data_IF_004174212189
#
_entry.id   IF_004174212189
#
_cell.length_a   1.000
_cell.length_b   1.000
_cell.length_c   1.000
_cell.angle_alpha   90.00
_cell.angle_beta   90.00
_cell.angle_gamma   90.00
#
_symmetry.space_group_name_H-M   'P 1'
#
loop_
_entity.id
_entity.type
_entity.pdbx_description
1 polymer ?
#
# COMPACT_ATOMS: atom_id res chain seq x y z
N UNK A 1 -35.05 -3.25 20.71
CA UNK A 1 -34.39 -2.19 20.57
C UNK A 1 -33.06 -2.49 20.24
N UNK A 2 -32.42 -2.37 19.17
CA UNK A 2 -31.19 -2.81 19.19
C UNK A 2 -30.13 -2.68 20.01
N UNK A 3 -28.90 -3.49 20.23
CA UNK A 3 -27.83 -2.68 20.95
C UNK A 3 -27.46 -1.75 20.21
N UNK A 4 -26.70 -0.26 20.71
CA UNK A 4 -26.35 0.61 19.75
C UNK A 4 -24.65 0.82 19.57
N UNK A 5 -24.02 0.10 20.55
CA UNK A 5 -22.23 -0.58 19.61
C UNK A 5 -22.22 -1.31 18.98
N UNK A 6 -23.57 -1.95 18.49
CA UNK A 6 -23.26 -3.18 17.22
C UNK A 6 -22.93 -2.90 15.71
N UNK A 7 -23.43 -1.48 15.32
CA UNK A 7 -22.47 -0.64 14.49
C UNK A 7 -21.06 -0.45 14.79
N UNK A 8 -20.78 -0.23 15.57
CA UNK A 8 -19.16 0.33 15.81
C UNK A 8 -18.24 -1.43 15.51
N UNK A 9 -19.04 -2.18 16.22
CA UNK A 9 -18.39 -3.34 16.52
C UNK A 9 -18.40 -4.16 14.61
N UNK A 10 -19.81 -4.17 13.99
CA UNK A 10 -19.64 -4.38 12.76
C UNK A 10 -18.34 -3.89 12.03
N UNK A 11 -18.52 -2.38 12.02
CA UNK A 11 -17.68 -1.46 11.57
C UNK A 11 -16.18 -1.96 11.79
N UNK A 12 -15.73 -2.35 12.82
CA UNK A 12 -14.51 -2.81 13.06
C UNK A 12 -14.03 -4.03 12.07
N UNK A 13 -14.97 -5.08 12.38
CA UNK A 13 -14.99 -6.59 11.57
C UNK A 13 -15.03 -6.07 10.22
N UNK A 14 -15.21 -5.46 9.29
CA UNK A 14 -15.42 -4.80 7.72
C UNK A 14 -14.01 -4.75 7.43
N UNK A 15 -13.46 -3.47 8.29
CA UNK A 15 -12.00 -3.02 8.55
C UNK A 15 -11.01 -4.02 8.57
N UNK A 16 -10.99 -5.51 9.57
CA UNK A 16 -10.55 -6.53 9.96
C UNK A 16 -10.45 -6.84 8.99
N UNK A 17 -11.17 -7.29 8.59
CA UNK A 17 -11.72 -8.63 7.51
C UNK A 17 -10.89 -8.07 6.06
N UNK A 18 -11.08 -6.67 5.82
CA UNK A 18 -10.75 -6.20 4.57
C UNK A 18 -9.18 -5.88 4.78
N UNK A 19 -8.68 -5.18 5.74
CA UNK A 19 -7.07 -5.36 5.92
C UNK A 19 -6.71 -7.11 6.06
N UNK A 20 -6.98 -7.74 6.62
CA UNK A 20 -6.08 -9.27 6.48
C UNK A 20 -6.00 -9.95 5.05
N UNK A 21 -7.32 -9.68 4.13
CA UNK A 21 -7.35 -10.01 2.91
C UNK A 21 -6.27 -8.79 2.07
N UNK A 22 -6.31 -7.73 2.27
CA UNK A 22 -5.31 -7.03 1.30
C UNK A 22 -3.92 -7.76 1.52
N UNK A 23 -3.66 -7.83 2.82
CA UNK A 23 -2.57 -8.30 3.62
C UNK A 23 -1.82 -9.50 2.99
N UNK A 24 -2.98 -10.31 2.59
CA UNK A 24 -2.72 -11.63 1.88
C UNK A 24 -2.33 -11.51 0.09
N UNK A 25 -3.53 -10.36 -0.79
CA UNK A 25 -3.29 -10.06 -1.66
C UNK A 25 -1.80 -9.23 -1.84
N UNK A 26 -1.28 -8.50 -1.45
CA UNK A 26 -0.27 -7.85 -1.32
C UNK A 26 0.75 -9.01 -1.08
N UNK A 27 0.82 -9.89 -0.24
CA UNK A 27 1.96 -10.73 -0.08
C UNK A 27 2.14 -12.13 -1.49
N UNK A 28 0.59 -12.12 -2.28
CA UNK A 28 0.71 -12.36 -3.14
C UNK A 28 1.50 -12.18 -4.32
N UNK A 29 1.13 -11.07 -4.76
CA UNK A 29 1.25 -10.21 -5.62
C UNK A 29 2.89 -9.47 -5.56
N UNK A 30 3.37 -9.38 -4.18
CA UNK A 30 5.02 -9.57 -3.88
C UNK A 30 5.59 -10.46 -4.49
N UNK A 31 5.08 -11.83 -4.21
CA UNK A 31 5.45 -13.32 -4.38
C UNK A 31 5.90 -13.30 -5.62
N UNK A 32 4.30 -12.98 -6.74
CA UNK A 32 4.74 -12.94 -8.21
C UNK A 32 5.67 -11.78 -8.94
N UNK A 33 5.61 -11.28 -7.99
CA UNK A 33 6.40 -9.95 -8.69
C UNK A 33 8.00 -10.72 -8.55
N UNK A 34 8.44 -11.01 -7.37
CA UNK A 34 9.27 -11.19 -7.85
C UNK A 34 10.48 -12.94 -7.74
N UNK A 35 9.15 -13.80 -8.43
CA UNK A 35 9.44 -15.55 -8.53
C UNK A 35 9.02 -15.34 -9.94
N UNK A 36 8.42 -14.66 -10.70
CA UNK A 36 8.14 -14.22 -12.24
C UNK A 36 8.49 -12.56 -12.46
N UNK A 37 9.55 -12.00 -12.37
CA UNK A 37 9.39 -11.05 -12.41
C UNK A 37 9.22 -10.64 -14.53
N UNK A 38 8.99 -11.31 -15.34
CA UNK A 38 8.98 -11.18 -16.72
C UNK A 38 7.80 -11.53 -16.69
N UNK A 39 6.79 -12.61 -16.37
CA UNK A 39 5.48 -12.57 -16.33
C UNK A 39 4.77 -11.82 -15.85
N UNK A 40 4.57 -11.11 -14.85
CA UNK A 40 4.09 -10.12 -13.99
C UNK A 40 3.95 -9.74 -14.71
N UNK A 41 3.63 -8.44 -15.78
CA UNK A 41 3.29 -7.21 -15.94
C UNK A 41 2.44 -7.59 -16.96
N UNK A 42 2.25 -9.65 -17.71
CA UNK A 42 0.71 -10.03 -18.06
C UNK A 42 -0.07 -10.27 -17.28
N UNK A 43 0.50 -11.01 -16.28
CA UNK A 43 -0.33 -11.47 -14.87
C UNK A 43 -0.93 -10.53 -14.40
N UNK A 44 -0.50 -9.00 -13.68
CA UNK A 44 -0.70 -8.41 -12.93
C UNK A 44 -1.49 -7.17 -14.13
N UNK A 45 -2.40 -7.00 -14.08
CA UNK A 45 -3.06 -5.85 -14.82
C UNK A 45 -4.36 -4.94 -13.83
N UNK A 46 -4.44 -3.45 -14.56
CA UNK A 46 -5.17 -2.59 -13.55
C UNK A 46 -6.27 -2.92 -13.50
N UNK A 47 -7.08 -3.81 -14.70
CA UNK A 47 -8.41 -4.63 -14.79
C UNK A 47 -8.46 -5.62 -13.33
N UNK A 48 -7.15 -6.70 -13.23
CA UNK A 48 -7.40 -7.08 -12.29
C UNK A 48 -6.96 -6.94 -10.85
N UNK A 49 -6.37 -5.84 -10.44
CA UNK A 49 -6.26 -5.30 -9.27
C UNK A 49 -7.34 -4.80 -9.05
N UNK A 50 -8.30 -4.13 -9.63
CA UNK A 50 -9.63 -3.45 -9.14
C UNK A 50 -10.48 -4.54 -9.04
N UNK A 51 -10.38 -5.97 -10.03
CA UNK A 51 -11.49 -6.74 -9.54
C UNK A 51 -11.16 -7.56 -8.17
N UNK A 52 -9.54 -8.16 -7.71
CA UNK A 52 -9.26 -8.34 -6.19
C UNK A 52 -9.94 -7.32 -5.22
N UNK A 53 -9.47 -6.40 -5.76
CA UNK A 53 -10.09 -4.90 -4.48
C UNK A 53 -11.49 -5.09 -4.06
N UNK A 54 -12.40 -4.69 -5.16
CA UNK A 54 -13.91 -4.88 -5.36
C UNK A 54 -14.06 -6.23 -4.64
N UNK A 55 -13.76 -7.26 -4.35
CA UNK A 55 -13.82 -8.86 -4.31
C UNK A 55 -13.33 -8.83 -2.89
N UNK A 56 -12.20 -7.80 -2.09
CA UNK A 56 -12.25 -7.96 -1.06
C UNK A 56 -13.02 -7.08 -0.19
N UNK A 57 -13.85 -6.15 -1.08
CA UNK A 57 -14.55 -5.14 0.06
C UNK A 57 -15.42 -5.81 0.04
N UNK A 58 -16.19 -6.63 -0.84
CA UNK A 58 -17.51 -7.24 -0.73
C UNK A 58 -17.47 -8.44 -0.13
N UNK A 59 -16.62 -9.31 0.01
CA UNK A 59 -16.15 -10.45 0.81
C UNK A 59 -16.24 -9.74 2.48
N UNK A 60 -15.65 -8.63 2.96
CA UNK A 60 -15.74 -8.31 3.85
C UNK A 60 -16.67 -7.65 4.53
N UNK A 61 -17.52 -6.59 3.62
CA UNK A 61 -18.94 -6.26 4.11
C UNK A 61 -20.08 -7.16 4.09
N UNK A 62 -19.80 -8.73 3.45
CA UNK A 62 -20.93 -10.00 3.16
C UNK A 62 -20.38 -10.36 4.81
N UNK A 63 -19.33 -10.61 4.84
CA UNK A 63 -18.72 -11.11 6.43
C UNK A 63 -19.40 -10.49 7.92
N UNK A 64 -18.89 -9.27 7.73
CA UNK A 64 -18.97 -8.51 8.90
C UNK A 64 -20.54 -7.92 9.34
N UNK A 65 -21.27 -7.39 7.59
CA UNK A 65 -22.54 -6.92 8.30
C UNK A 65 -23.93 -8.35 7.97
N UNK A 66 -23.82 -9.48 6.93
CA UNK A 66 -25.05 -10.35 6.97
C UNK A 66 -25.19 -11.13 7.93
N UNK A 67 -23.98 -11.24 8.24
CA UNK A 67 -23.92 -12.86 9.13
C UNK A 67 -24.45 -12.40 10.77
N UNK A 68 -23.90 -11.21 11.11
CA UNK A 68 -24.16 -11.17 12.43
C UNK A 68 -25.80 -10.31 12.29
N UNK A 69 -26.24 -9.94 11.33
CA UNK A 69 -27.46 -8.76 11.29
C UNK A 69 -28.56 -9.61 10.62
N UNK A 70 -28.55 -10.54 10.02
CA UNK A 70 -29.06 -11.57 8.84
C UNK A 70 -29.11 -12.70 9.58
N UNK A 71 -28.46 -13.66 9.89
CA UNK A 71 -28.29 -14.78 10.83
C UNK A 71 -28.78 -14.59 12.56
N UNK A 72 -28.42 -14.01 13.15
CA UNK A 72 -28.02 -14.51 14.61
C UNK A 72 -28.65 -12.77 15.23
N UNK A 73 -29.93 -12.67 15.60
CA UNK A 73 -30.79 -11.62 16.02
C UNK A 73 -30.75 -11.43 17.25
N UNK A 74 -29.92 -12.36 17.90
CA UNK A 74 -29.83 -12.85 19.45
C UNK A 74 -30.14 -11.71 20.55
N UNK A 75 -29.61 -10.44 20.08
CA UNK A 75 -29.28 -9.57 21.04
C UNK A 75 -30.74 -8.95 21.66
N UNK A 76 -31.90 -9.55 21.42
CA UNK A 76 -33.09 -8.87 21.95
C UNK A 76 -32.74 -9.05 23.72
N UNK A 77 -32.21 -9.97 23.99
CA UNK A 77 -32.18 -10.11 25.40
C UNK A 77 -30.91 -9.58 26.35
N UNK A 78 -29.87 -8.68 25.20
CA UNK A 78 -28.91 -8.27 26.09
C UNK A 78 -30.03 -6.56 26.82
N UNK A 79 -29.24 -6.51 27.40
CA UNK A 79 -29.27 -5.13 28.34
C UNK A 79 -28.47 -4.22 27.56
N UNK A 80 -29.72 -2.62 27.33
CA UNK A 80 -29.13 -1.77 26.93
C UNK A 80 -27.53 -0.97 27.17
N UNK A 81 -27.31 -1.54 28.12
CA UNK A 81 -25.99 -0.93 28.75
C UNK A 81 -24.97 -1.91 29.27
N UNK A 82 -24.67 -3.30 28.53
CA UNK A 82 -24.57 -4.30 27.96
C UNK A 82 -23.99 -4.88 27.52
N UNK A 83 -23.73 -3.81 26.05
CA UNK A 83 -23.16 -3.95 24.82
C UNK A 83 -22.06 -4.22 24.44
N UNK A 84 -21.22 -5.71 24.69
CA UNK A 84 -20.19 -6.31 24.85
C UNK A 84 -19.96 -6.89 23.37
N UNK A 85 -18.88 -6.34 22.70
CA UNK A 85 -18.31 -7.23 21.39
C UNK A 85 -18.22 -8.76 21.65
N UNK A 86 -17.96 -9.00 22.96
CA UNK A 86 -18.36 -10.51 22.87
C UNK A 86 -19.58 -10.95 23.13
N UNK A 87 -20.45 -10.64 23.41
CA UNK A 87 -22.14 -10.86 24.02
C UNK A 87 -22.64 -10.53 22.56
N UNK A 88 -22.59 -9.18 21.86
CA UNK A 88 -23.07 -8.54 20.38
C UNK A 88 -22.91 -10.02 19.33
N UNK A 89 -21.38 -10.40 19.40
CA UNK A 89 -21.14 -11.46 18.24
C UNK A 89 -21.57 -12.83 18.61
N UNK A 90 -22.16 -13.94 17.96
CA UNK A 90 -22.35 -15.18 18.34
C UNK A 90 -21.35 -15.84 18.17
N UNK A 91 -21.15 -16.43 19.24
CA UNK A 91 -19.99 -17.41 19.65
C UNK A 91 -19.50 -18.52 18.32
N UNK A 92 -20.28 -18.99 17.78
CA UNK A 92 -19.94 -19.32 16.32
C UNK A 92 -18.98 -18.33 15.08
N UNK A 93 -19.44 -16.98 15.41
CA UNK A 93 -18.79 -16.43 14.57
C UNK A 93 -17.21 -16.19 15.22
N UNK A 94 -17.25 -15.80 15.85
CA UNK A 94 -16.23 -16.10 16.66
C UNK A 94 -14.59 -17.44 16.47
N UNK A 95 -15.69 -18.02 16.94
CA UNK A 95 -14.82 -19.61 16.31
C UNK A 95 -14.36 -19.72 15.03
N UNK A 96 -14.99 -19.15 13.99
CA UNK A 96 -14.44 -18.85 12.67
C UNK A 96 -13.75 -17.78 12.87
N UNK A 97 -13.64 -16.74 13.36
CA UNK A 97 -13.02 -15.50 12.92
C UNK A 97 -11.65 -15.95 13.44
N UNK A 98 -11.51 -16.40 14.42
CA UNK A 98 -10.04 -16.89 14.92
C UNK A 98 -8.91 -17.32 13.92
N UNK A 99 -9.39 -18.69 13.55
CA UNK A 99 -8.81 -20.07 12.61
C UNK A 99 -8.15 -19.10 11.17
N UNK A 100 -9.27 -18.54 10.94
CA UNK A 100 -9.30 -17.78 9.78
C UNK A 100 -7.91 -16.62 9.83
N UNK A 101 -8.01 -15.98 10.74
CA UNK A 101 -6.93 -15.03 10.99
C UNK A 101 -5.58 -15.91 11.23
N UNK A 102 -5.41 -17.04 11.85
CA UNK A 102 -4.23 -17.82 11.86
C UNK A 102 -3.79 -18.49 10.45
N UNK A 103 -4.69 -19.00 9.47
CA UNK A 103 -4.64 -19.61 8.32
C UNK A 103 -4.23 -18.35 7.72
N UNK A 104 -4.56 -16.95 7.74
CA UNK A 104 -3.97 -15.95 7.06
C UNK A 104 -2.75 -15.53 7.20
N UNK A 105 -2.23 -15.82 8.91
CA UNK A 105 -1.49 -15.14 9.03
C UNK A 105 -0.17 -15.92 8.88
N UNK A 106 -0.49 -17.23 9.10
CA UNK A 106 0.78 -18.55 8.23
C UNK A 106 0.93 -18.50 6.60
N UNK A 107 0.01 -18.23 5.99
CA UNK A 107 -0.47 -18.04 4.47
C UNK A 107 0.98 -16.52 3.88
N UNK A 108 0.70 -15.86 4.59
CA UNK A 108 1.44 -14.56 4.50
C UNK A 108 2.86 -15.01 5.01
N UNK A 109 3.36 -15.52 6.36
CA UNK A 109 4.15 -15.93 6.76
C UNK A 109 4.95 -16.79 5.53
N UNK A 110 4.62 -17.91 4.96
CA UNK A 110 4.77 -18.83 4.42
C UNK A 110 5.34 -17.95 2.78
N UNK A 111 4.15 -17.34 2.39
CA UNK A 111 4.92 -17.06 1.15
C UNK A 111 6.36 -15.69 1.19
N UNK A 112 6.21 -15.28 2.53
CA UNK A 112 7.37 -14.08 2.43
C UNK A 112 8.68 -15.40 2.97
N UNK A 113 8.18 -16.62 3.94
CA UNK A 113 9.26 -16.88 3.99
C UNK A 113 10.33 -17.81 2.61
N UNK A 114 9.12 -17.98 1.68
CA UNK A 114 9.29 -18.69 0.39
C UNK A 114 10.17 -17.61 -0.81
N UNK A 115 9.96 -16.38 -0.28
CA UNK A 115 10.51 -14.90 -0.89
C UNK A 115 11.80 -14.48 -0.60
N UNK A 116 12.09 -14.84 0.85
CA UNK A 116 13.52 -14.65 1.74
C UNK A 116 14.30 -15.49 0.73
N UNK A 117 13.83 -17.12 0.89
CA UNK A 117 14.22 -18.16 0.59
C UNK A 117 14.90 -18.18 -1.14
N UNK A 118 14.05 -17.81 -1.56
CA UNK A 118 14.13 -17.52 -3.39
C UNK A 118 15.29 -16.77 -3.56
N UNK A 119 14.68 -15.02 -2.41
CA UNK A 119 15.50 -14.08 -2.87
C UNK A 119 17.19 -14.33 -2.34
N UNK A 120 17.40 -15.47 -1.03
CA UNK A 120 18.81 -15.78 -1.05
C UNK A 120 19.41 -16.02 -1.65
N UNK A 121 19.13 -17.26 -2.30
CA UNK A 121 19.56 -18.17 -3.59
C UNK A 121 20.05 -17.47 -5.12
N UNK A 122 18.61 -17.01 -5.23
CA UNK A 122 19.08 -15.83 -6.47
C UNK A 122 20.25 -14.79 -5.95
N UNK A 123 20.52 -14.33 -4.72
CA UNK A 123 21.67 -13.43 -4.54
C UNK A 123 22.63 -13.84 -5.06
N UNK A 124 23.39 -15.51 -4.63
CA UNK A 124 24.57 -15.76 -4.50
C UNK A 124 24.58 -16.02 -6.14
N UNK A 125 23.71 -16.52 -6.60
CA UNK A 125 23.99 -16.77 -8.26
C UNK A 125 24.39 -15.20 -9.17
N UNK A 126 23.33 -13.79 -8.58
CA UNK A 126 23.64 -13.19 -8.98
C UNK A 126 24.83 -12.13 -9.21
N UNK A 127 25.83 -12.80 -7.94
CA UNK A 127 27.06 -12.17 -8.24
C UNK A 127 28.18 -12.11 -9.12
N UNK A 128 27.65 -13.60 -10.00
CA UNK A 128 28.57 -13.63 -11.03
C UNK A 128 27.98 -12.70 -12.64
N UNK A 129 26.96 -11.99 -13.02
CA UNK A 129 27.02 -11.21 -13.56
C UNK A 129 26.51 -9.63 -13.40
N UNK A 130 27.22 -8.74 -14.31
CA UNK A 130 26.98 -6.98 -13.97
C UNK A 130 26.06 -6.11 -14.89
N UNK A 131 24.70 -6.80 -15.24
CA UNK A 131 23.70 -6.73 -15.86
C UNK A 131 22.28 -6.18 -15.51
N UNK A 132 21.84 -4.88 -15.82
CA UNK A 132 20.75 -3.95 -15.19
C UNK A 132 19.18 -5.05 -14.45
N UNK A 133 19.00 -6.78 -14.88
CA UNK A 133 18.37 -7.15 -13.85
C UNK A 133 19.06 -7.33 -12.54
N UNK A 134 19.87 -7.17 -12.09
CA UNK A 134 20.33 -7.05 -10.88
C UNK A 134 19.62 -6.26 -9.98
N UNK A 135 19.57 -4.74 -10.34
CA UNK A 135 19.03 -3.73 -10.08
C UNK A 135 17.35 -3.66 -10.07
N UNK A 136 16.59 -4.50 -10.57
CA UNK A 136 15.35 -4.47 -10.97
C UNK A 136 15.39 -5.58 -9.61
N UNK A 137 15.82 -6.73 -9.41
CA UNK A 137 15.50 -7.62 -8.05
C UNK A 137 16.00 -6.84 -7.00
N UNK A 138 17.09 -6.19 -6.75
CA UNK A 138 17.64 -5.35 -5.33
C UNK A 138 16.18 -4.42 -5.06
N UNK A 139 15.69 -3.90 -6.22
CA UNK A 139 15.09 -2.63 -6.04
C UNK A 139 13.36 -3.46 -5.36
N UNK A 140 13.15 -4.74 -6.18
CA UNK A 140 11.81 -5.29 -5.63
C UNK A 140 11.89 -6.27 -4.63
N UNK A 141 13.03 -6.40 -4.12
CA UNK A 141 13.57 -7.29 -2.82
C UNK A 141 13.27 -5.89 -1.79
N UNK A 142 13.72 -4.56 -2.03
CA UNK A 142 13.76 -3.49 -0.65
C UNK A 142 11.93 -3.24 -1.18
N UNK A 143 11.45 -3.15 -1.53
CA UNK A 143 9.88 -3.18 -1.73
C UNK A 143 9.57 -4.20 -0.94
N UNK A 144 9.69 -5.58 -1.20
CA UNK A 144 8.99 -6.67 -0.36
C UNK A 144 9.67 -6.61 1.29
N UNK A 145 10.58 -6.50 1.33
CA UNK A 145 11.21 -6.09 2.75
C UNK A 145 10.49 -5.09 3.58
N UNK A 146 9.64 -4.20 3.09
CA UNK A 146 8.75 -2.89 3.79
C UNK A 146 7.67 -3.55 3.66
N UNK A 147 7.56 -4.28 2.59
CA UNK A 147 5.79 -4.58 2.83
C UNK A 147 5.66 -5.97 3.95
N UNK A 148 6.79 -6.68 4.26
CA UNK A 148 6.83 -7.73 5.35
C UNK A 148 6.66 -7.17 6.83
N UNK A 149 7.44 -5.75 6.73
CA UNK A 149 7.83 -5.02 7.97
C UNK A 149 6.30 -4.93 8.29
N UNK A 150 5.14 -3.60 7.12
CA UNK A 150 4.00 -3.56 7.67
C UNK A 150 3.24 -4.42 8.01
N UNK A 151 3.30 -5.76 7.31
CA UNK A 151 2.55 -7.06 7.76
C UNK A 151 2.81 -7.37 9.00
N UNK A 152 4.31 -7.54 9.26
CA UNK A 152 4.37 -7.92 10.98
C UNK A 152 4.08 -7.04 11.84
N UNK A 153 3.81 -5.57 11.33
CA UNK A 153 3.59 -4.53 12.47
C UNK A 153 2.22 -4.54 13.03
N UNK A 154 1.43 -4.82 11.49
CA UNK A 154 0.26 -5.11 11.66
C UNK A 154 -0.07 -6.24 12.26
N UNK A 155 0.30 -8.00 12.27
CA UNK A 155 0.33 -8.69 12.95
C UNK A 155 0.04 -8.48 14.57
N UNK A 156 1.44 -7.78 15.12
CA UNK A 156 1.85 -7.65 16.18
C UNK A 156 0.73 -6.39 17.33
N UNK A 157 -0.12 -5.63 16.01
CA UNK A 157 -0.74 -4.99 16.75
C UNK A 157 -1.88 -5.42 17.12
N UNK A 158 -2.64 -6.52 15.89
CA UNK A 158 -3.99 -7.36 16.13
C UNK A 158 -3.68 -8.84 17.22
N UNK A 159 -2.18 -9.21 16.96
CA UNK A 159 -2.41 -10.44 17.81
C UNK A 159 -2.92 -10.45 19.30
N UNK A 160 -2.22 -9.20 20.21
CA UNK A 160 -3.69 -9.31 21.60
C UNK A 160 -4.88 -9.27 21.28
N UNK A 161 -5.54 -8.65 20.71
CA UNK A 161 -7.54 -9.40 20.29
C UNK A 161 -7.47 -10.40 19.72
N UNK A 162 -7.23 -10.71 18.92
CA UNK A 162 -6.75 -12.49 18.52
C UNK A 162 -6.96 -13.60 19.75
N UNK A 163 -5.83 -13.23 20.35
CA UNK A 163 -5.53 -13.83 21.27
C UNK A 163 -6.64 -13.56 22.53
N UNK A 164 -7.23 -12.92 23.04
CA UNK A 164 -8.24 -12.21 24.07
C UNK A 164 -9.67 -13.41 23.09
N UNK A 165 -9.62 -13.09 22.45
CA UNK A 165 -10.85 -13.68 21.66
C UNK A 165 -11.23 -15.51 21.26
N UNK A 166 -9.55 -15.71 21.19
CA UNK A 166 -9.72 -17.19 20.91
C UNK A 166 -9.84 -17.93 22.69
N UNK A 167 -8.85 -17.15 23.42
CA UNK A 167 -9.17 -17.14 24.96
C UNK A 167 -10.71 -17.59 25.35
N UNK A 168 -11.50 -16.42 24.67
CA UNK A 168 -12.76 -16.40 25.61
C UNK A 168 -13.09 -17.39 24.89
N UNK A 169 -13.61 -17.96 23.56
CA UNK A 169 -14.01 -18.86 22.67
C UNK A 169 -14.02 -20.32 22.91
N UNK A 170 -12.67 -20.23 23.02
CA UNK A 170 -12.19 -22.45 23.46
C UNK A 170 -11.76 -22.34 24.67
N UNK A 171 -11.62 -21.52 25.55
CA UNK A 171 -11.01 -21.79 27.14
C UNK A 171 -12.47 -21.68 28.42
N UNK A 172 -13.69 -21.08 27.18
CA UNK A 172 -14.93 -21.43 27.80
C UNK A 172 -14.84 -19.93 29.14
N UNK A 173 -13.70 -19.00 28.75
CA UNK A 173 -14.16 -17.95 30.01
C UNK A 173 -15.15 -17.09 30.43
N UNK A 174 -15.27 -16.79 31.55
CA UNK A 174 -16.16 -16.19 32.10
C UNK A 174 -16.19 -14.14 32.12
N UNK A 175 -16.91 -13.89 31.80
CA UNK A 175 -17.20 -12.40 31.44
C UNK A 175 -16.64 -11.75 32.93
N UNK A 176 -15.73 -11.76 32.78
CA UNK A 176 -15.60 -10.52 34.60
C UNK A 176 -14.96 -9.12 33.75
N UNK A 177 -15.26 -8.18 35.17
CA UNK A 177 -14.80 -7.13 34.62
C UNK A 177 -13.71 -6.87 34.38
N UNK A 178 -12.22 -7.25 34.89
CA UNK A 178 -11.23 -7.58 34.15
C UNK A 178 -10.61 -7.81 32.62
N UNK A 179 -11.87 -8.88 32.34
CA UNK A 179 -11.47 -9.91 31.21
C UNK A 179 -11.86 -7.91 29.64
N UNK A 180 -12.74 -7.52 30.29
CA UNK A 180 -13.50 -6.10 29.69
C UNK A 180 -12.39 -5.63 29.29
N UNK A 181 -11.35 -4.80 30.57
CA UNK A 181 -10.57 -4.05 30.99
C UNK A 181 -9.48 -4.73 29.51
N UNK A 182 -9.10 -5.82 29.24
CA UNK A 182 -7.91 -6.15 29.06
C UNK A 182 -7.81 -6.39 26.97
N UNK A 183 -9.51 -6.62 27.03
CA UNK A 183 -10.14 -6.38 25.88
C UNK A 183 -10.38 -5.24 25.19
N UNK A 184 -10.90 -4.24 26.21
CA UNK A 184 -10.97 -2.55 25.63
C UNK A 184 -9.58 -2.43 24.88
N UNK A 185 -8.38 -2.41 25.90
CA UNK A 185 -6.81 -1.97 25.65
C UNK A 185 -6.29 -2.84 24.10
N UNK A 186 -6.69 -3.89 24.08
CA UNK A 186 -6.42 -4.38 22.99
C UNK A 186 -6.66 -4.26 21.90
N UNK A 187 -8.28 -4.05 21.92
CA UNK A 187 -8.95 -3.13 20.94
C UNK A 187 -8.76 -1.78 20.27
N UNK A 188 -8.34 -0.81 21.18
CA UNK A 188 -7.65 0.21 21.19
C UNK A 188 -6.17 0.13 19.73
N UNK A 189 -5.57 -0.82 20.43
CA UNK A 189 -4.27 -1.26 20.28
C UNK A 189 -4.09 -1.92 18.74
N UNK A 190 -5.44 -2.65 18.30
CA UNK A 190 -6.03 -3.40 17.07
C UNK A 190 -6.17 -1.77 16.02
N UNK A 191 -7.37 -1.06 16.77
CA UNK A 191 -7.55 0.33 16.08
C UNK A 191 -6.17 1.16 15.61
N UNK A 192 -5.12 1.06 16.51
CA UNK A 192 -4.03 2.24 16.17
C UNK A 192 -3.39 2.15 14.80
N UNK A 193 -3.61 0.71 14.40
CA UNK A 193 -3.33 -0.66 13.11
C UNK A 193 -2.89 1.07 11.89
N UNK A 194 -4.30 1.87 12.04
CA UNK A 194 -4.09 2.74 10.53
C UNK A 194 -3.29 3.95 10.66
N UNK A 195 -2.91 4.45 12.12
CA UNK A 195 -1.49 5.45 12.34
C UNK A 195 -0.49 4.23 11.99
N UNK A 196 0.07 3.17 11.94
CA UNK A 196 1.28 2.73 11.38
C UNK A 196 1.45 3.28 9.97
N UNK A 197 0.13 3.16 9.00
CA UNK A 197 0.61 3.31 7.81
C UNK A 197 1.39 4.82 6.89
N UNK A 198 1.17 5.61 7.47
CA UNK A 198 1.64 6.79 7.20
C UNK A 198 3.41 6.84 7.90
N UNK A 199 3.59 6.23 9.01
CA UNK A 199 4.62 5.74 9.55
C UNK A 199 5.68 5.40 8.99
N UNK A 200 5.53 4.24 8.67
CA UNK A 200 5.99 3.16 7.94
C UNK A 200 6.32 3.78 6.14
N UNK A 201 5.91 4.62 5.81
CA UNK A 201 5.37 5.14 4.50
C UNK A 201 6.98 6.25 4.47
N UNK A 202 6.51 6.66 5.35
CA UNK A 202 7.24 8.34 5.79
C UNK A 202 8.50 7.86 6.23
N UNK A 203 8.66 6.31 6.84
CA UNK A 203 10.30 6.22 7.66
C UNK A 203 11.33 5.33 6.25
N UNK A 204 10.28 4.75 4.87
CA UNK A 204 10.53 3.90 4.12
C UNK A 204 10.81 4.05 2.83
N UNK A 205 10.02 4.94 2.39
CA UNK A 205 9.54 5.46 0.92
C UNK A 205 10.18 6.84 0.48
N UNK A 206 12.12 6.47 -0.10
CA UNK A 206 12.66 7.93 0.10
C UNK A 206 12.05 8.58 -1.14
N UNK A 207 11.08 8.01 -1.94
CA UNK A 207 10.48 8.87 -3.28
C UNK A 207 8.88 9.70 -2.53
N UNK A 208 8.32 9.03 -1.14
CA UNK A 208 7.54 9.81 -0.36
C UNK A 208 7.86 11.27 0.71
N UNK A 209 9.18 10.85 1.30
CA UNK A 209 10.30 11.87 1.53
C UNK A 209 10.62 13.02 0.76
N UNK A 210 11.06 12.56 -0.74
CA UNK A 210 11.40 13.28 -1.53
C UNK A 210 10.38 14.09 -2.04
N UNK A 211 9.04 13.73 -2.53
CA UNK A 211 7.61 14.25 -2.66
C UNK A 211 7.35 15.95 -1.36
N UNK A 212 6.98 15.03 0.21
CA UNK A 212 6.85 15.58 0.86
C UNK A 212 7.89 16.76 1.35
N UNK A 213 9.35 16.17 0.94
CA UNK A 213 9.99 17.66 1.07
C UNK A 213 9.82 18.79 0.19
N UNK A 214 9.43 18.47 -1.17
CA UNK A 214 9.29 19.43 -2.30
C UNK A 214 7.85 19.96 -1.80
N UNK A 215 6.75 19.56 -1.33
CA UNK A 215 5.69 20.28 -0.75
C UNK A 215 5.79 21.08 0.40
N UNK A 216 6.85 20.47 1.52
CA UNK A 216 7.09 21.58 2.56
C UNK A 216 7.76 22.84 2.25
N UNK A 217 8.84 22.79 0.60
CA UNK A 217 9.75 23.67 0.64
C UNK A 217 8.72 24.79 -0.68
N UNK A 218 8.06 25.98 0.04
CA UNK A 218 7.62 26.54 -0.31
C UNK A 218 8.71 27.01 -1.48
N UNK A 219 7.81 27.40 -3.06
CA UNK A 219 9.17 27.27 -4.00
C UNK A 219 9.79 28.72 -4.00
N UNK A 220 11.10 28.57 -4.12
CA UNK A 220 11.83 29.96 -4.33
C UNK A 220 10.80 30.31 -5.39
N UNK A 221 10.58 31.40 -5.83
CA UNK A 221 10.43 31.89 -6.74
C UNK A 221 10.97 31.74 -8.39
N UNK A 222 10.62 31.03 -9.02
CA UNK A 222 10.94 30.90 -9.89
C UNK A 222 11.63 32.28 -11.23
N UNK A 223 12.49 32.63 -11.00
CA UNK A 223 13.19 33.58 -11.74
C UNK A 223 12.96 33.00 -13.41
N UNK A 224 12.35 34.12 -13.96
CA UNK A 224 12.30 33.45 -15.53
C UNK A 224 13.76 33.38 -16.33
N UNK A 225 13.73 32.26 -16.64
CA UNK A 225 15.23 32.01 -17.78
C UNK A 225 16.24 32.79 -18.16
N UNK A 226 16.59 33.60 -17.63
CA UNK A 226 17.23 34.78 -18.24
C UNK A 226 17.89 34.39 -19.42
N UNK A 227 18.61 33.00 -19.61
CA UNK A 227 19.66 32.25 -20.52
C UNK A 227 18.57 31.68 -22.00
N UNK A 228 17.10 31.58 -22.18
CA UNK A 228 16.11 31.62 -23.28
C UNK A 228 16.18 33.01 -24.13
N UNK A 229 16.65 34.15 -23.95
CA UNK A 229 16.73 35.38 -24.29
C UNK A 229 18.23 35.67 -25.28
N UNK A 230 19.53 35.06 -24.15
CA UNK A 230 20.75 35.12 -25.31
C UNK A 230 20.52 34.04 -26.25
N UNK A 231 20.17 32.91 -26.70
CA UNK A 231 19.71 31.82 -27.61
C UNK A 231 19.01 32.74 -28.70
N UNK A 232 18.01 33.76 -28.63
CA UNK A 232 17.12 34.21 -29.31
C UNK A 232 18.08 35.43 -30.11
N UNK A 233 18.64 36.53 -29.05
CA UNK A 233 19.57 37.52 -29.98
C UNK A 233 20.75 36.85 -30.52
N UNK A 234 21.76 36.10 -30.15
CA UNK A 234 22.29 35.25 -30.93
C UNK A 234 22.38 34.44 -32.43
N UNK A 235 20.92 33.89 -32.84
CA UNK A 235 20.57 33.71 -34.08
C UNK A 235 19.83 34.73 -34.69
N UNK A 236 19.51 36.18 -34.24
CA UNK A 236 18.97 37.35 -35.38
C UNK A 236 19.88 37.95 -35.64
N UNK A 237 20.82 37.75 -34.89
CA UNK A 237 21.99 38.94 -35.80
C UNK A 237 23.18 38.24 -36.66
N UNK A 238 23.13 37.12 -37.12
CA UNK A 238 23.82 36.96 -38.26
C UNK A 238 23.10 36.72 -39.65
N UNK A 239 22.10 37.33 -39.93
CA UNK A 239 20.74 36.78 -40.69
C UNK A 239 20.99 38.06 -41.73
N UNK A 240 21.52 38.45 -41.52
CA UNK A 240 21.19 39.70 -42.80
C UNK A 240 22.09 40.86 -43.14
N UNK A 241 23.50 40.15 -43.46
CA UNK A 241 24.55 41.25 -43.86
C UNK A 241 25.48 40.62 -45.03
N UNK A 242 24.64 39.37 -45.76
CA UNK A 242 25.87 38.66 -46.88
C UNK A 242 25.40 38.88 -48.32
N UNK A 243 23.51 39.73 -48.31
CA UNK A 243 22.92 39.98 -49.72
C UNK A 243 23.22 41.02 -50.05
N UNK A 244 23.64 41.96 -49.57
CA UNK A 244 23.90 43.69 -49.74
C UNK A 244 25.31 44.16 -50.60
N UNK A 245 26.27 42.94 -50.60
CA UNK A 245 27.51 42.87 -51.01
C UNK A 245 27.93 42.17 -52.46
N UNK A 246 26.93 41.68 -53.00
CA UNK A 246 27.16 40.76 -54.21
C UNK A 246 26.27 41.60 -55.13
N UNK A 247 25.80 43.19 -54.76
CA UNK A 247 24.86 43.61 -55.97
C UNK A 247 25.36 45.47 -56.47
N UNK A 248 26.97 45.56 -55.83
CA UNK A 248 27.54 46.07 -56.34
C UNK A 248 28.65 46.47 -56.65
N UNK A 249 29.52 44.98 -57.35
CA UNK A 249 30.39 44.81 -58.28
C UNK A 249 30.27 43.88 -59.84
N UNK A 250 28.98 44.36 -60.04
CA UNK A 250 28.95 44.39 -61.35
C UNK A 250 28.12 45.42 -62.44
N UNK A 251 28.44 46.57 -62.49
CA UNK A 251 28.26 47.77 -62.69
C UNK A 251 29.30 49.08 -63.43
N UNK A 252 30.05 48.50 -63.10
CA UNK A 252 31.28 49.84 -63.65
C UNK A 252 32.41 48.54 -64.79
N UNK A 253 32.32 48.08 -65.60
CA UNK A 253 33.19 47.18 -66.59
C UNK A 253 32.81 47.16 -67.93
N UNK A 254 32.20 47.49 -68.95
CA UNK A 254 32.19 47.94 -70.05
C UNK A 254 31.64 48.94 -70.55
N UNK A 255 32.45 50.38 -70.70
CA UNK A 255 32.65 51.24 -72.03
C UNK A 255 34.01 51.78 -71.21
N UNK A 256 35.12 51.97 -72.12
CA UNK A 256 34.84 51.98 -73.58
C UNK A 256 36.67 51.48 -74.35
N UNK A 257 36.62 50.41 -75.44
CA UNK A 257 38.27 50.89 -76.12
C UNK A 257 37.65 50.83 -77.45
N UNK A 258 37.97 52.23 -78.00
CA UNK A 258 38.84 52.47 -79.25
C UNK A 258 38.54 54.24 -78.89
#
# INVERSE_FOLDING_TARGET
>A
MGCPKSNRYSSITVTLTASVLFLLAIAVDRHVSIVHPLRYHVLMTQSRARIIVTAVWLSSIGFAFVIPMVWHNSWEDIPDRDCDFGKVMPWVYLAWLVPLFIINTLAILGLYGRIFYIAHERAHRIQRYNTQPRLAFTTNLKIAKTAAIVLGLFMLCWYPFYLITAIQVYGGLIYSETWEEWRSYATILAIANSAQNPVVYAFRMKAFRNEFKKLLRIKPSQKPNVDLERSVTTQVGDGNGRDARSALDNGASHSEAA
#
